data_IF_424190043529
#
_entry.id   IF_424190043529
#
_cell.length_a   1.000
_cell.length_b   1.000
_cell.length_c   1.000
_cell.angle_alpha   90.00
_cell.angle_beta   90.00
_cell.angle_gamma   90.00
#
_symmetry.space_group_name_H-M   'P 1'
#
loop_
_entity.id
_entity.type
_entity.pdbx_description
1 polymer ?
#
# COMPACT_ATOMS: atom_id res chain seq x y z
N UNK A 1 -18.25 50.81 -32.51
CA UNK A 1 -17.69 49.21 -31.87
C UNK A 1 -19.12 48.66 -32.09
N UNK A 2 -18.81 47.65 -33.35
CA UNK A 2 -19.63 46.76 -33.29
C UNK A 2 -19.43 44.91 -32.66
N UNK A 3 -19.58 44.54 -31.76
CA UNK A 3 -19.90 43.62 -31.55
C UNK A 3 -19.62 41.99 -32.54
N UNK A 4 -18.85 41.56 -32.71
CA UNK A 4 -18.39 40.41 -33.15
C UNK A 4 -18.96 39.28 -32.66
N UNK A 5 -20.03 39.01 -33.50
CA UNK A 5 -21.02 37.41 -32.61
C UNK A 5 -20.43 36.77 -33.60
N UNK A 6 -19.58 35.64 -33.42
CA UNK A 6 -19.01 34.50 -33.31
C UNK A 6 -19.90 33.02 -33.20
N UNK A 7 -20.21 33.21 -34.36
CA UNK A 7 -21.30 31.33 -33.93
C UNK A 7 -20.15 30.35 -34.45
N UNK A 8 -19.94 29.82 -33.58
CA UNK A 8 -19.44 28.74 -33.29
C UNK A 8 -20.14 27.56 -33.26
N UNK A 9 -20.27 27.03 -34.60
CA UNK A 9 -20.65 25.95 -34.96
C UNK A 9 -20.03 24.85 -34.61
N UNK A 10 -20.50 23.82 -33.21
CA UNK A 10 -20.00 22.57 -33.03
C UNK A 10 -19.40 21.74 -34.31
N UNK A 11 -18.21 21.68 -34.67
CA UNK A 11 -17.66 20.83 -35.25
C UNK A 11 -17.79 19.38 -34.50
N UNK A 12 -18.87 19.05 -35.07
CA UNK A 12 -18.67 17.51 -34.75
C UNK A 12 -17.54 16.71 -34.63
N UNK A 13 -16.86 16.34 -33.27
CA UNK A 13 -15.74 15.07 -33.49
C UNK A 13 -15.09 14.06 -34.42
N UNK A 14 -13.96 14.02 -35.56
CA UNK A 14 -13.87 13.12 -36.02
C UNK A 14 -14.55 11.70 -35.78
N UNK A 15 -14.98 11.05 -37.02
CA UNK A 15 -15.36 9.54 -36.38
C UNK A 15 -14.71 8.61 -35.83
N UNK A 16 -13.11 8.88 -36.05
CA UNK A 16 -12.26 7.79 -35.31
C UNK A 16 -12.23 8.61 -33.69
N UNK A 17 -11.94 9.39 -33.84
CA UNK A 17 -12.23 10.11 -32.25
C UNK A 17 -13.37 9.85 -31.50
N UNK A 18 -14.65 9.91 -31.94
CA UNK A 18 -15.68 9.57 -31.63
C UNK A 18 -15.53 7.54 -30.90
N UNK A 19 -15.09 6.98 -31.95
CA UNK A 19 -14.75 5.27 -31.30
C UNK A 19 -13.94 4.93 -30.76
N UNK A 20 -12.52 5.91 -30.88
CA UNK A 20 -11.77 5.51 -29.66
C UNK A 20 -12.35 6.26 -28.09
N UNK A 21 -13.27 7.26 -28.17
CA UNK A 21 -13.39 7.45 -26.94
C UNK A 21 -14.40 6.41 -26.18
N UNK A 22 -15.43 5.85 -27.19
CA UNK A 22 -16.58 4.77 -27.30
C UNK A 22 -15.77 3.43 -26.63
N UNK A 23 -14.37 3.34 -27.30
CA UNK A 23 -13.78 2.21 -27.02
C UNK A 23 -13.00 2.24 -25.46
N UNK A 24 -12.53 3.65 -25.27
CA UNK A 24 -12.22 3.70 -24.03
C UNK A 24 -12.98 4.05 -22.91
N UNK A 25 -14.68 4.30 -23.19
CA UNK A 25 -15.45 4.43 -21.94
C UNK A 25 -15.94 3.20 -21.65
N UNK A 26 -16.15 2.37 -22.95
CA UNK A 26 -16.24 0.32 -22.82
C UNK A 26 -15.19 0.16 -21.70
N UNK A 27 -13.96 0.21 -22.04
CA UNK A 27 -12.95 -0.47 -20.85
C UNK A 27 -12.82 0.16 -19.86
N UNK A 28 -13.62 1.42 -19.70
CA UNK A 28 -13.54 1.98 -18.31
C UNK A 28 -15.03 0.90 -17.59
N UNK A 29 -15.92 1.07 -18.54
CA UNK A 29 -16.82 0.66 -18.01
C UNK A 29 -16.85 -0.82 -17.43
N UNK A 30 -16.21 -1.52 -17.89
CA UNK A 30 -15.69 -3.06 -17.81
C UNK A 30 -15.00 -3.17 -16.76
N UNK A 31 -14.11 -2.23 -16.76
CA UNK A 31 -13.16 -2.06 -15.34
C UNK A 31 -13.99 -1.81 -14.06
N UNK A 32 -14.99 -0.96 -14.28
CA UNK A 32 -15.74 -0.16 -12.73
C UNK A 32 -16.72 -1.54 -12.81
N UNK A 33 -17.53 -2.14 -13.66
CA UNK A 33 -18.07 -3.29 -13.46
C UNK A 33 -18.03 -4.09 -12.07
N UNK A 34 -16.89 -4.55 -11.63
CA UNK A 34 -16.00 -4.97 -10.59
C UNK A 34 -15.96 -4.80 -9.19
N UNK A 35 -16.17 -2.94 -9.56
CA UNK A 35 -15.40 -2.08 -8.09
C UNK A 35 -16.71 -2.70 -7.08
N UNK A 36 -15.94 -3.03 -6.04
CA UNK A 36 -16.67 -3.53 -4.71
C UNK A 36 -16.05 -2.25 -3.53
N UNK A 37 -17.06 -1.67 -2.96
CA UNK A 37 -16.50 -0.56 -1.89
C UNK A 37 -17.81 -0.99 -0.31
N UNK A 38 -17.30 -0.35 0.79
CA UNK A 38 -17.94 -0.57 1.87
C UNK A 38 -18.76 0.78 2.26
N UNK A 39 -19.62 0.56 3.17
CA UNK A 39 -20.37 1.65 3.83
C UNK A 39 -19.18 2.18 4.61
N UNK A 40 -19.10 3.65 5.33
CA UNK A 40 -18.22 4.62 5.92
C UNK A 40 -16.56 3.99 5.87
N UNK A 41 -16.22 4.02 4.84
CA UNK A 41 -14.36 3.79 4.97
C UNK A 41 -13.85 4.30 5.44
N UNK A 42 -14.26 5.76 6.09
CA UNK A 42 -13.07 6.57 6.72
C UNK A 42 -13.08 5.83 8.15
N UNK A 43 -14.08 5.52 8.96
CA UNK A 43 -13.82 4.76 10.15
C UNK A 43 -12.76 3.44 10.23
N UNK A 44 -12.42 2.81 9.33
CA UNK A 44 -11.78 1.88 9.10
C UNK A 44 -9.65 2.43 8.79
N UNK A 45 -9.87 3.67 8.29
CA UNK A 45 -8.64 4.23 7.74
C UNK A 45 -8.51 4.43 9.37
N UNK A 46 -9.12 5.57 9.83
CA UNK A 46 -8.61 6.17 11.26
C UNK A 46 -8.17 4.90 12.46
N UNK A 47 -9.05 3.63 12.33
CA UNK A 47 -8.90 2.54 13.29
C UNK A 47 -7.86 1.95 13.03
N UNK A 48 -7.11 1.34 11.59
CA UNK A 48 -5.97 1.30 11.10
C UNK A 48 -4.79 1.69 11.54
N UNK A 49 -4.86 3.54 11.43
CA UNK A 49 -4.19 4.49 12.10
C UNK A 49 -3.48 4.51 13.25
N UNK A 50 -4.86 4.14 14.24
CA UNK A 50 -4.43 3.96 15.68
C UNK A 50 -3.44 2.87 16.28
N UNK A 51 -4.42 1.65 15.45
CA UNK A 51 -3.77 0.57 15.87
C UNK A 51 -1.87 0.47 15.26
N UNK A 52 -1.69 1.15 14.01
CA UNK A 52 -0.31 0.37 13.71
C UNK A 52 0.29 1.64 14.50
N UNK A 53 0.38 2.85 14.88
CA UNK A 53 0.76 3.27 15.75
C UNK A 53 0.99 3.10 17.34
N UNK A 54 -0.01 2.30 17.75
CA UNK A 54 -0.12 1.39 19.19
C UNK A 54 1.30 0.23 19.25
N UNK A 55 1.33 -0.42 18.18
CA UNK A 55 1.42 -2.09 17.82
C UNK A 55 2.26 -1.68 17.09
N UNK A 56 2.68 -1.27 15.75
CA UNK A 56 3.93 -1.54 15.43
C UNK A 56 4.54 0.20 14.44
N UNK A 57 4.44 0.87 15.93
CA UNK A 57 4.99 2.41 16.06
C UNK A 57 6.87 2.25 16.03
N UNK A 58 7.61 2.96 16.99
CA UNK A 58 9.02 2.97 17.01
C UNK A 58 9.39 2.15 18.16
N UNK A 59 8.89 1.75 18.80
CA UNK A 59 9.28 0.83 19.77
C UNK A 59 8.26 -0.10 19.76
N UNK A 60 9.03 -1.63 19.02
CA UNK A 60 8.05 -3.07 19.11
C UNK A 60 8.41 -4.04 19.84
N UNK A 61 7.47 -4.81 20.21
CA UNK A 61 7.65 -6.56 21.08
C UNK A 61 6.80 -7.33 19.94
N UNK A 62 7.14 -8.30 20.60
CA UNK A 62 6.53 -9.86 20.16
C UNK A 62 5.14 -9.24 20.32
N UNK A 63 4.66 -9.39 21.68
CA UNK A 63 3.16 -9.25 22.02
C UNK A 63 2.23 -8.02 21.10
N UNK A 64 3.14 -6.80 21.56
CA UNK A 64 2.15 -5.95 20.65
C UNK A 64 2.01 -6.55 18.85
N UNK A 65 3.16 -6.04 18.37
CA UNK A 65 3.15 -6.67 16.79
C UNK A 65 2.09 -8.40 16.75
N UNK A 66 2.20 -9.23 17.72
CA UNK A 66 0.85 -10.25 18.01
C UNK A 66 -0.35 -9.49 17.50
N UNK A 67 -0.51 -8.78 18.72
CA UNK A 67 -1.63 -8.09 19.12
C UNK A 67 -2.38 -6.75 17.70
N UNK A 68 -1.31 -6.21 17.45
CA UNK A 68 -1.75 -5.69 15.74
C UNK A 68 -2.02 -6.72 14.95
N UNK A 69 -1.00 -8.22 14.66
CA UNK A 69 -1.25 -8.60 13.20
C UNK A 69 -2.91 -9.26 13.58
N UNK A 70 -3.05 -10.04 14.91
CA UNK A 70 -4.65 -10.41 14.82
C UNK A 70 -5.63 -9.31 14.85
N UNK A 71 -5.54 -8.01 15.24
CA UNK A 71 -6.80 -6.98 15.05
C UNK A 71 -7.29 -6.41 13.57
N UNK A 72 -5.54 -6.18 12.70
CA UNK A 72 -5.27 -6.37 11.33
C UNK A 72 -6.19 -7.26 10.42
N UNK A 73 -6.17 -8.68 10.99
CA UNK A 73 -6.64 -9.61 10.22
C UNK A 73 -8.27 -9.67 10.42
N UNK A 74 -9.00 -9.40 11.92
CA UNK A 74 -10.24 -9.03 11.89
C UNK A 74 -10.60 -7.87 11.55
N UNK A 75 -10.46 -7.04 11.49
CA UNK A 75 -10.41 -5.56 10.48
C UNK A 75 -10.35 -6.43 8.65
N UNK A 76 -9.41 -6.94 8.44
CA UNK A 76 -9.50 -7.31 7.00
C UNK A 76 -10.46 -8.26 6.79
N UNK A 77 -10.94 -9.17 7.59
CA UNK A 77 -12.18 -10.17 7.32
C UNK A 77 -13.56 -9.51 7.24
N UNK A 78 -13.60 -8.55 8.04
CA UNK A 78 -14.47 -7.83 8.64
C UNK A 78 -14.95 -7.07 7.26
N UNK A 79 -14.00 -6.02 7.06
CA UNK A 79 -13.90 -5.44 6.00
C UNK A 79 -14.14 -6.03 4.33
N UNK A 80 -13.71 -7.36 4.42
CA UNK A 80 -13.80 -7.97 3.06
C UNK A 80 -15.43 -9.15 2.77
N UNK A 81 -16.24 -8.62 4.29
CA UNK A 81 -17.37 -9.93 4.23
C UNK A 81 -18.49 -8.43 4.37
N UNK A 82 -18.23 -7.45 4.49
CA UNK A 82 -18.91 -5.90 3.98
C UNK A 82 -18.88 -5.06 2.99
N UNK A 83 -18.15 -5.94 2.17
CA UNK A 83 -18.17 -5.13 0.59
C UNK A 83 -19.26 -5.64 -0.35
N UNK A 84 -19.76 -4.56 -0.80
CA UNK A 84 -20.55 -4.77 -1.54
C UNK A 84 -20.06 -4.00 -3.46
N UNK A 85 -21.14 -4.43 -4.06
CA UNK A 85 -20.55 -4.32 -5.51
C UNK A 85 -21.43 -2.71 -5.49
N UNK A 86 -20.51 -1.77 -6.67
CA UNK A 86 -21.41 -1.14 -7.05
C UNK A 86 -21.72 -0.72 -8.28
N UNK A 87 -23.11 -0.54 -8.94
CA UNK A 87 -23.40 -0.72 -10.40
C UNK A 87 -23.01 1.28 -10.94
N UNK A 88 -22.06 1.24 -12.26
CA UNK A 88 -22.24 2.13 -12.39
C UNK A 88 -23.00 3.41 -12.77
N UNK A 89 -24.24 2.72 -12.82
CA UNK A 89 -25.35 3.64 -13.13
C UNK A 89 -25.64 4.41 -11.69
N UNK A 90 -25.62 3.64 -10.67
CA UNK A 90 -25.53 4.34 -9.26
C UNK A 90 -24.22 5.97 -8.91
N UNK A 91 -23.28 5.35 -9.60
CA UNK A 91 -22.00 6.40 -9.73
C UNK A 91 -22.55 7.64 -10.29
N UNK A 92 -22.97 7.57 -11.29
CA UNK A 92 -23.66 8.71 -12.35
C UNK A 92 -24.44 9.62 -11.28
N UNK A 93 -25.52 8.82 -10.09
CA UNK A 93 -26.89 9.67 -9.68
C UNK A 93 -26.26 10.22 -8.88
N UNK A 94 -25.28 10.07 -7.99
CA UNK A 94 -25.15 10.55 -6.51
C UNK A 94 -23.15 10.92 -5.86
N UNK A 95 -23.12 11.65 -7.25
CA UNK A 95 -21.37 11.70 -7.88
C UNK A 95 -20.69 12.03 -6.52
N UNK A 96 -20.65 12.66 -5.61
CA UNK A 96 -20.02 13.49 -4.18
C UNK A 96 -19.71 12.86 -3.18
N UNK A 97 -20.16 11.67 -2.83
CA UNK A 97 -20.47 10.78 -1.88
C UNK A 97 -19.55 9.25 -2.17
N UNK A 98 -20.13 8.93 -2.64
CA UNK A 98 -20.12 7.42 -3.94
C UNK A 98 -18.14 7.34 -4.12
N UNK A 99 -18.09 8.50 -5.14
CA UNK A 99 -16.81 8.32 -5.50
C UNK A 99 -15.41 8.43 -4.12
N UNK A 100 -16.02 9.28 -3.40
CA UNK A 100 -15.14 9.14 -1.97
C UNK A 100 -15.26 8.33 -1.54
N UNK A 101 -16.13 7.05 -1.50
CA UNK A 101 -16.16 6.29 -0.78
C UNK A 101 -15.43 5.17 -1.49
N UNK A 102 -15.70 5.06 -2.66
CA UNK A 102 -14.90 4.01 -3.56
C UNK A 102 -12.84 4.47 -3.62
N UNK A 103 -12.36 5.85 -3.53
CA UNK A 103 -11.09 5.66 -3.42
C UNK A 103 -10.78 5.56 -1.86
N UNK A 104 -11.53 5.72 -0.90
CA UNK A 104 -11.13 5.67 0.64
C UNK A 104 -11.19 4.39 0.69
N UNK A 105 -12.24 3.12 0.05
CA UNK A 105 -12.29 1.86 0.31
C UNK A 105 -10.98 1.19 -0.51
N UNK A 106 -10.25 1.94 -1.44
CA UNK A 106 -9.06 0.95 -2.44
C UNK A 106 -7.95 1.76 -1.52
N UNK A 107 -8.34 2.96 -0.51
CA UNK A 107 -6.94 3.28 0.67
C UNK A 107 -6.81 2.18 1.62
N UNK A 108 -8.07 2.23 2.15
CA UNK A 108 -8.25 0.79 3.11
C UNK A 108 -8.03 -0.29 2.77
N UNK A 109 -8.04 -1.11 1.87
CA UNK A 109 -7.77 -2.24 1.31
C UNK A 109 -6.46 -2.22 1.08
N UNK A 110 -5.75 -1.29 0.38
CA UNK A 110 -4.02 -0.78 0.50
C UNK A 110 -3.24 -0.97 1.69
N UNK A 111 -4.00 -0.07 2.38
CA UNK A 111 -3.64 0.14 4.15
C UNK A 111 -3.54 -1.43 4.92
N UNK A 112 -4.76 -2.08 4.64
CA UNK A 112 -4.61 -3.43 5.00
C UNK A 112 -3.52 -4.14 4.83
N UNK A 113 -3.12 -4.41 3.23
CA UNK A 113 -2.04 -5.38 2.85
C UNK A 113 -0.96 -5.18 3.31
N UNK A 114 -0.73 -3.52 3.32
CA UNK A 114 0.26 -3.22 3.20
C UNK A 114 0.88 -2.79 5.29
N UNK A 115 0.14 -2.62 6.24
CA UNK A 115 -0.08 -3.06 7.46
C UNK A 115 0.37 -4.41 7.84
N UNK A 116 -0.43 -5.32 7.72
CA UNK A 116 -0.28 -6.58 7.21
C UNK A 116 1.37 -7.56 6.91
N UNK A 117 1.68 -6.84 6.02
CA UNK A 117 2.75 -7.09 5.57
C UNK A 117 4.05 -6.19 6.42
N UNK A 118 3.88 -5.30 6.74
CA UNK A 118 4.84 -4.62 8.25
C UNK A 118 4.86 -5.44 9.02
N UNK A 119 3.80 -5.49 9.93
CA UNK A 119 3.54 -6.59 10.72
C UNK A 119 4.26 -7.56 11.19
N UNK A 120 3.94 -8.74 10.03
CA UNK A 120 4.47 -9.82 9.31
C UNK A 120 6.35 -9.57 9.27
N UNK A 121 6.06 -9.02 8.75
CA UNK A 121 7.99 -8.82 8.29
C UNK A 121 8.79 -8.33 9.46
N UNK A 122 8.27 -7.37 10.53
CA UNK A 122 8.88 -7.04 11.80
C UNK A 122 8.42 -8.15 13.38
N UNK A 123 7.41 -9.31 12.59
CA UNK A 123 7.47 -10.22 13.80
C UNK A 123 9.17 -11.26 13.55
N UNK A 124 8.79 -11.35 12.20
CA UNK A 124 9.71 -12.09 11.57
C UNK A 124 11.30 -11.86 11.79
N UNK A 125 12.01 -10.88 12.33
CA UNK A 125 12.72 -9.92 11.84
C UNK A 125 13.19 -10.37 13.73
N UNK A 126 14.14 -10.46 14.12
CA UNK A 126 14.54 -10.61 15.97
C UNK A 126 15.66 -9.97 15.98
N UNK A 127 15.64 -8.98 15.55
CA UNK A 127 16.62 -8.19 15.72
C UNK A 127 16.78 -6.39 15.31
N UNK A 128 17.16 -5.65 16.02
CA UNK A 128 17.10 -4.25 16.00
C UNK A 128 17.84 -3.61 15.06
N UNK A 129 17.72 -3.13 13.57
CA UNK A 129 18.36 -2.49 12.75
C UNK A 129 17.77 -1.48 11.81
N UNK A 130 18.42 -0.46 12.11
CA UNK A 130 18.34 0.92 11.22
C UNK A 130 17.19 1.79 11.89
N UNK A 131 15.79 1.77 11.55
CA UNK A 131 14.74 2.31 12.30
C UNK A 131 13.49 0.96 12.65
N UNK A 132 14.00 0.00 12.61
CA UNK A 132 13.36 -1.44 13.17
C UNK A 132 14.36 -1.41 14.42
N UNK A 133 13.42 -1.17 15.72
CA UNK A 133 13.65 -1.35 17.19
C UNK A 133 13.11 -2.26 17.72
N UNK A 134 13.57 -3.41 18.31
CA UNK A 134 12.60 -4.51 19.14
C UNK A 134 13.49 -4.17 19.73
N UNK A 135 12.14 -4.15 21.41
CA UNK A 135 12.85 -3.96 22.61
C UNK A 135 13.03 -5.36 23.08
N UNK A 136 12.41 -6.48 22.64
CA UNK A 136 12.49 -7.70 22.99
C UNK A 136 14.07 -8.17 22.36
N UNK A 137 14.78 -7.69 21.15
CA UNK A 137 15.63 -7.66 20.54
C UNK A 137 16.55 -6.87 20.02
N UNK A 138 16.90 -5.48 20.96
CA UNK A 138 17.42 -4.85 20.93
C UNK A 138 19.08 -4.28 20.07
N UNK A 139 19.70 -5.75 20.23
CA UNK A 139 21.45 -6.02 19.70
C UNK A 139 20.64 -6.08 18.20
N UNK A 140 21.77 -5.62 17.46
CA UNK A 140 21.80 -6.02 15.83
C UNK A 140 22.28 -7.27 15.86
N UNK A 141 22.04 -8.37 14.95
CA UNK A 141 22.42 -9.37 14.29
C UNK A 141 22.97 -9.32 13.30
N UNK A 142 24.12 -10.01 13.13
CA UNK A 142 24.34 -10.18 11.46
C UNK A 142 23.75 -11.29 10.70
N UNK A 143 23.55 -12.05 11.27
CA UNK A 143 22.48 -13.74 10.92
C UNK A 143 21.64 -13.14 9.85
N UNK A 144 20.68 -11.77 10.77
CA UNK A 144 19.61 -10.86 10.31
C UNK A 144 20.49 -9.51 8.93
N UNK A 145 21.79 -9.95 8.75
CA UNK A 145 21.65 -9.19 7.37
C UNK A 145 21.25 -9.83 5.92
N UNK A 146 19.73 -9.95 6.13
CA UNK A 146 18.93 -10.45 5.02
C UNK A 146 18.10 -9.35 4.65
N UNK A 147 17.25 -9.22 3.71
CA UNK A 147 15.83 -8.38 3.06
C UNK A 147 14.90 -9.78 3.09
N UNK A 148 13.88 -9.24 3.66
CA UNK A 148 12.75 -9.89 4.17
C UNK A 148 11.95 -9.38 3.29
N UNK A 149 11.56 -10.40 2.47
CA UNK A 149 10.70 -10.48 0.95
C UNK A 149 8.89 -11.00 1.43
N UNK A 150 7.69 -10.43 1.02
CA UNK A 150 6.37 -10.52 0.93
C UNK A 150 5.74 -10.92 -0.31
N UNK A 151 4.85 -12.15 -0.32
CA UNK A 151 3.97 -11.82 -1.87
C UNK A 151 2.98 -12.85 -1.05
N UNK A 152 1.36 -12.41 -1.99
CA UNK A 152 0.65 -13.03 -1.88
C UNK A 152 0.85 -14.21 -2.64
N UNK A 153 0.40 -15.71 -1.74
CA UNK A 153 -0.09 -16.89 -2.50
C UNK A 153 -1.41 -16.84 -2.58
N UNK A 154 -1.85 -17.72 -3.73
CA UNK A 154 -3.13 -18.43 -3.97
C UNK A 154 -3.54 -17.88 -5.42
N UNK A 155 -4.66 -18.99 -5.97
CA UNK A 155 -4.96 -18.70 -7.70
C UNK A 155 -6.14 -18.02 -7.60
N UNK A 156 -6.60 -16.83 -7.90
CA UNK A 156 -8.17 -16.44 -7.85
C UNK A 156 -8.98 -16.06 -6.93
N UNK A 157 -8.61 -15.90 -5.54
CA UNK A 157 -9.34 -15.37 -4.93
C UNK A 157 -9.60 -14.13 -4.44
N UNK A 158 -10.52 -13.40 -4.48
CA UNK A 158 -10.85 -12.32 -3.76
C UNK A 158 -9.49 -11.74 -2.77
N UNK A 159 -9.15 -10.24 -3.08
CA UNK A 159 -7.98 -10.03 -2.15
C UNK A 159 -7.64 -10.46 -1.10
N UNK A 160 -9.08 -10.77 -0.23
CA UNK A 160 -8.84 -11.35 1.10
C UNK A 160 -8.32 -12.82 1.45
N UNK A 161 -8.60 -13.84 0.50
CA UNK A 161 -8.29 -15.14 0.85
C UNK A 161 -6.77 -15.07 0.63
N UNK A 162 -5.72 -14.07 -0.31
CA UNK A 162 -4.69 -14.83 -0.49
C UNK A 162 -3.71 -14.82 0.89
N UNK A 163 -2.55 -15.88 1.07
CA UNK A 163 -2.16 -16.23 2.13
C UNK A 163 -0.73 -15.31 1.96
N UNK A 164 -0.33 -14.32 2.79
CA UNK A 164 0.58 -14.00 3.26
C UNK A 164 1.93 -15.03 2.98
N UNK A 165 3.19 -14.83 2.36
CA UNK A 165 4.38 -15.39 2.44
C UNK A 165 5.10 -14.73 2.59
N UNK A 166 6.06 -14.73 4.02
CA UNK A 166 7.52 -14.40 3.65
C UNK A 166 8.77 -15.16 3.61
N UNK A 167 10.08 -14.36 3.05
CA UNK A 167 10.95 -15.16 2.89
C UNK A 167 11.74 -14.44 3.16
N UNK A 168 13.52 -14.87 3.49
CA UNK A 168 14.64 -14.30 3.20
C UNK A 168 15.40 -14.32 1.99
N UNK A 169 16.08 -13.01 2.20
CA UNK A 169 17.06 -12.90 0.98
C UNK A 169 18.30 -12.69 1.46
N UNK A 170 19.36 -13.01 0.80
CA UNK A 170 20.62 -12.26 1.15
C UNK A 170 20.68 -10.93 0.68
N UNK A 171 21.24 -9.95 1.31
CA UNK A 171 22.02 -8.70 0.83
C UNK A 171 23.16 -9.01 -0.40
N UNK A 172 22.91 -8.07 -1.12
CA UNK A 172 23.88 -9.17 -2.26
C UNK A 172 24.90 -7.92 -2.19
N UNK A 173 25.58 -8.55 -1.87
CA UNK A 173 27.01 -7.73 -1.50
C UNK A 173 27.57 -6.86 -3.06
N UNK A 174 27.53 -5.57 -2.89
CA UNK A 174 27.88 -4.61 -4.08
C UNK A 174 29.43 -4.78 -3.90
N UNK A 175 30.01 -4.83 -5.18
CA UNK A 175 31.41 -4.45 -5.25
C UNK A 175 32.00 -3.95 -6.65
N UNK A 176 33.14 -3.20 -6.12
CA UNK A 176 33.78 -2.64 -7.25
C UNK A 176 34.62 -1.10 -6.47
N UNK A 177 34.85 -0.69 -7.38
CA UNK A 177 36.09 0.63 -6.53
C UNK A 177 35.75 1.38 -5.98
N UNK A 178 34.26 1.75 -6.93
CA UNK A 178 33.22 2.97 -5.77
C UNK A 178 33.07 2.71 -4.38
N UNK A 179 32.79 1.26 -4.10
CA UNK A 179 32.41 0.59 -2.69
C UNK A 179 33.62 0.64 -1.90
N UNK A 180 35.09 0.45 -2.50
CA UNK A 180 36.23 0.63 -1.75
C UNK A 180 36.47 1.82 -1.65
N UNK A 181 36.20 2.92 -2.54
CA UNK A 181 36.34 4.28 -1.87
C UNK A 181 35.36 4.61 -0.88
N UNK A 182 33.83 4.69 -1.01
CA UNK A 182 33.19 4.72 0.18
C UNK A 182 33.47 4.32 1.66
N UNK A 183 34.15 2.93 1.48
CA UNK A 183 34.46 2.21 2.91
C UNK A 183 35.86 3.25 3.43
N UNK A 184 36.38 3.33 2.61
CA UNK A 184 38.00 3.64 2.81
C UNK A 184 37.39 5.09 3.45
N UNK A 185 36.61 6.33 2.94
CA UNK A 185 36.25 7.59 3.77
C UNK A 185 35.42 7.27 5.42
N UNK A 186 34.31 6.42 5.03
CA UNK A 186 33.41 6.12 6.16
C UNK A 186 34.64 5.11 7.11
N UNK A 187 36.07 4.39 7.09
CA UNK A 187 36.96 4.52 8.20
C UNK A 187 37.90 5.59 8.60
N UNK A 188 37.85 6.74 7.03
CA UNK A 188 38.81 7.72 8.16
C UNK A 188 37.85 8.93 8.97
N UNK A 189 36.96 9.19 8.38
CA UNK A 189 35.66 9.31 9.70
C UNK A 189 35.82 8.96 10.91
N UNK A 190 35.44 7.90 11.27
CA UNK A 190 35.43 7.24 12.27
C UNK A 190 36.59 7.42 13.12
N UNK A 191 37.88 7.60 12.43
CA UNK A 191 39.01 7.67 13.49
C UNK A 191 38.80 9.12 13.50
N UNK A 192 38.48 10.06 12.73
CA UNK A 192 38.46 11.66 13.02
C UNK A 192 37.68 12.00 14.42
N UNK A 193 36.88 11.06 14.11
CA UNK A 193 35.83 11.04 15.79
C UNK A 193 36.06 10.97 17.12
N UNK A 194 37.34 10.52 17.42
CA UNK A 194 38.27 9.56 18.51
C UNK A 194 39.03 9.99 18.80
N UNK A 195 39.77 11.36 18.28
CA UNK A 195 40.75 12.10 18.30
C UNK A 195 39.75 13.80 19.09
#
# INVERSE_FOLDING_TARGET
>A
MQAVKGNAKGTEAPTELKSHVDTQEKVFDDYYEGISVVQEPTSYRTEIQELMKQNAGIVRNQTRLQNGLKRILEIKNYFYSNKHDIKLKEFKTEYNNTFENVVVSWQVESSLIACEAIIRCALMRQESRGAHYRSDFPKLDEDWKVNIYCRKEGKGASAGAAEMVLFKHDVREIKGPLVDLLKSHVKAAHQRTFE
#
